data_IF_204761152802
#
_entry.id   IF_204761152802
#
_cell.length_a   1.000
_cell.length_b   1.000
_cell.length_c   1.000
_cell.angle_alpha   90.00
_cell.angle_beta   90.00
_cell.angle_gamma   90.00
#
_symmetry.space_group_name_H-M   'P 1'
#
loop_
_entity.id
_entity.type
_entity.pdbx_description
1 polymer ?
#
# COMPACT_ATOMS: atom_id res chain seq x y z
N UNK A 1 1.49 -27.35 7.89
CA UNK A 1 0.10 -26.92 7.85
C UNK A 1 -0.26 -25.44 8.85
N UNK A 2 0.46 -24.52 8.46
CA UNK A 2 0.23 -23.34 9.20
C UNK A 2 -0.59 -22.14 8.67
N UNK A 3 0.46 -21.52 7.37
CA UNK A 3 -0.11 -20.61 6.39
C UNK A 3 -1.24 -20.13 5.54
N UNK A 4 -1.69 -21.19 5.65
CA UNK A 4 -2.78 -21.54 4.84
C UNK A 4 -4.24 -20.68 5.04
N UNK A 5 -3.93 -19.62 6.45
CA UNK A 5 -5.06 -19.21 6.90
C UNK A 5 -5.01 -17.75 6.92
N UNK A 6 -3.81 -17.26 6.67
CA UNK A 6 -3.36 -15.67 7.47
C UNK A 6 -3.75 -14.63 6.13
N UNK A 7 -3.94 -15.32 4.91
CA UNK A 7 -3.49 -14.09 3.28
C UNK A 7 -5.25 -14.16 2.82
N UNK A 8 -5.72 -13.20 2.56
CA UNK A 8 -6.99 -13.41 1.60
C UNK A 8 -6.57 -13.20 0.08
N UNK A 9 -5.06 -12.49 -0.19
CA UNK A 9 -4.97 -12.34 -1.62
C UNK A 9 -3.17 -12.44 -2.04
N UNK A 10 -2.35 -12.88 -2.73
CA UNK A 10 -1.74 -12.83 -2.81
C UNK A 10 -0.98 -12.62 -4.07
N UNK A 11 -0.48 -11.43 -4.67
CA UNK A 11 0.04 -10.71 -5.87
C UNK A 11 1.53 -10.86 -6.25
N UNK A 12 1.57 -11.79 -6.98
CA UNK A 12 3.16 -12.14 -7.83
C UNK A 12 3.25 -11.14 -9.13
N UNK A 13 4.56 -10.87 -9.08
CA UNK A 13 5.20 -10.01 -10.02
C UNK A 13 5.99 -11.09 -10.90
N UNK A 14 5.88 -11.44 -11.92
CA UNK A 14 6.65 -12.29 -12.65
C UNK A 14 7.70 -10.94 -13.15
N UNK A 15 8.94 -11.25 -12.75
CA UNK A 15 10.32 -10.31 -14.01
C UNK A 15 11.05 -11.54 -14.26
N UNK A 16 11.96 -10.69 -14.91
CA UNK A 16 13.16 -11.49 -15.73
C UNK A 16 14.01 -10.72 -14.63
N UNK A 17 14.79 -11.99 -13.73
CA UNK A 17 15.93 -11.42 -12.65
C UNK A 17 17.34 -11.01 -13.57
N UNK A 18 17.43 -9.71 -14.17
CA UNK A 18 18.77 -9.22 -14.34
C UNK A 18 19.46 -8.21 -13.53
N UNK A 19 20.62 -9.27 -12.84
CA UNK A 19 21.22 -9.03 -12.73
C UNK A 19 21.89 -7.45 -13.38
N UNK A 20 22.23 -6.21 -12.49
CA UNK A 20 22.67 -5.19 -13.50
C UNK A 20 23.87 -5.05 -14.43
N UNK A 21 23.77 -4.88 -15.14
CA UNK A 21 24.74 -4.17 -16.05
C UNK A 21 23.67 -3.30 -17.50
N UNK A 22 23.90 -2.38 -17.32
CA UNK A 22 23.27 -1.01 -17.91
C UNK A 22 23.17 -1.52 -19.72
N UNK A 23 22.00 -1.90 -20.13
CA UNK A 23 21.36 -2.03 -20.90
C UNK A 23 19.96 -1.21 -21.19
N UNK A 24 20.05 0.39 -21.53
CA UNK A 24 18.97 1.02 -21.68
C UNK A 24 18.25 0.31 -23.21
N UNK A 25 17.53 -0.52 -22.85
CA UNK A 25 16.26 -0.85 -24.03
C UNK A 25 15.46 0.14 -24.04
N UNK A 26 15.52 1.21 -25.81
CA UNK A 26 14.84 1.96 -25.92
C UNK A 26 13.20 1.37 -26.33
N UNK A 27 12.10 1.27 -24.88
CA UNK A 27 10.95 1.21 -24.97
C UNK A 27 10.70 0.17 -23.80
N UNK A 28 11.56 -0.18 -23.15
CA UNK A 28 11.16 -0.81 -22.06
C UNK A 28 11.44 0.28 -21.01
N UNK A 29 10.42 0.79 -20.07
CA UNK A 29 10.97 1.34 -19.09
C UNK A 29 11.37 0.24 -18.30
N UNK A 30 12.20 -0.17 -17.18
CA UNK A 30 11.96 -0.62 -16.21
C UNK A 30 11.17 -0.29 -15.46
N UNK A 31 9.94 -1.98 -15.27
CA UNK A 31 9.16 -2.15 -14.01
C UNK A 31 10.03 -0.89 -12.58
N UNK A 32 9.67 0.56 -13.11
CA UNK A 32 10.69 1.23 -11.99
C UNK A 32 10.91 0.67 -10.45
N UNK A 33 11.60 0.79 -9.84
CA UNK A 33 11.78 0.02 -8.68
C UNK A 33 10.92 0.85 -7.57
N UNK A 34 10.43 2.21 -8.19
CA UNK A 34 9.61 2.96 -7.77
C UNK A 34 7.97 2.32 -7.68
N UNK A 35 7.60 1.29 -8.48
CA UNK A 35 6.37 1.20 -7.82
C UNK A 35 5.93 -0.02 -7.37
N UNK A 36 6.86 -1.26 -7.33
CA UNK A 36 6.86 -2.57 -6.80
C UNK A 36 7.40 -1.93 -5.03
N UNK A 37 8.46 -1.16 -4.77
CA UNK A 37 9.19 -1.15 -3.53
C UNK A 37 7.48 -0.35 -3.02
N UNK A 38 6.64 0.79 -3.35
CA UNK A 38 6.08 1.24 -2.93
C UNK A 38 4.68 0.25 -3.15
N UNK A 39 4.24 -0.15 -3.73
CA UNK A 39 3.22 -1.41 -3.36
C UNK A 39 3.29 -1.75 -2.46
N UNK A 40 4.87 -2.71 -2.42
CA UNK A 40 5.01 -3.13 -1.08
C UNK A 40 5.15 -3.18 0.16
N UNK A 41 5.77 -1.68 0.58
CA UNK A 41 5.48 -0.59 1.23
C UNK A 41 4.61 -0.50 1.60
N UNK A 42 3.46 -0.29 0.62
CA UNK A 42 1.77 -0.01 1.12
C UNK A 42 1.27 -0.80 1.93
N UNK A 43 1.66 -1.96 0.88
CA UNK A 43 1.12 -3.46 1.66
C UNK A 43 1.06 -3.91 2.64
N UNK A 44 1.84 -3.24 3.94
CA UNK A 44 2.69 -3.70 5.29
C UNK A 44 1.54 -3.20 6.01
N UNK A 45 0.24 -2.21 5.33
CA UNK A 45 -0.60 -1.48 6.29
C UNK A 45 -2.05 -2.60 6.21
N UNK A 46 -1.29 -3.67 5.05
CA UNK A 46 -2.76 -4.51 5.19
C UNK A 46 -2.24 -5.64 5.44
N UNK A 47 -2.95 -6.46 6.22
CA UNK A 47 -2.37 -8.44 6.59
C UNK A 47 -2.67 -9.07 5.87
N UNK A 48 -3.79 -8.46 4.67
CA UNK A 48 -4.71 -9.22 3.88
C UNK A 48 -4.19 -9.30 2.29
N UNK A 49 -2.97 -8.78 2.04
CA UNK A 49 -2.29 -8.64 0.65
C UNK A 49 -0.98 -9.13 1.06
N UNK A 50 -0.60 -10.27 0.63
CA UNK A 50 1.04 -10.31 0.31
C UNK A 50 1.88 -10.05 -1.33
N UNK A 51 2.62 -9.24 -1.49
CA UNK A 51 2.97 -8.82 -2.89
C UNK A 51 4.69 -9.74 -3.00
N UNK A 52 4.80 -10.15 -3.95
CA UNK A 52 5.57 -11.21 -4.21
C UNK A 52 6.24 -10.99 -5.81
N UNK A 53 7.46 -11.00 -5.60
CA UNK A 53 8.26 -10.85 -7.05
C UNK A 53 8.70 -12.67 -7.00
N UNK A 54 8.52 -13.26 -8.73
CA UNK A 54 9.26 -14.08 -9.08
C UNK A 54 9.93 -13.97 -10.43
N UNK A 55 11.36 -14.14 -10.04
CA UNK A 55 12.31 -14.56 -11.40
C UNK A 55 12.61 -15.59 -12.37
N UNK A 56 12.02 -15.53 -13.61
CA UNK A 56 12.11 -16.43 -14.30
C UNK A 56 13.20 -16.60 -14.84
N UNK A 57 14.48 -17.69 -14.80
CA UNK A 57 15.70 -17.59 -15.47
C UNK A 57 15.70 -19.13 -16.41
N UNK A 58 15.75 -18.40 -17.95
CA UNK A 58 16.20 -19.42 -19.06
C UNK A 58 16.90 -19.87 -19.51
N UNK A 59 18.35 -19.33 -18.40
CA UNK A 59 19.74 -19.36 -18.97
C UNK A 59 20.44 -19.99 -17.82
N UNK A 60 21.34 -20.86 -17.73
CA UNK A 60 22.09 -21.05 -16.69
C UNK A 60 21.55 -22.31 -15.97
N UNK A 61 21.69 -22.12 -14.59
CA UNK A 61 20.68 -23.39 -13.34
C UNK A 61 18.77 -23.16 -14.01
N UNK A 62 18.36 -22.75 -14.76
CA UNK A 62 17.10 -22.84 -15.11
C UNK A 62 16.19 -22.77 -13.85
N UNK A 63 16.05 -21.13 -13.05
CA UNK A 63 15.27 -21.24 -12.32
C UNK A 63 13.46 -20.48 -12.32
N UNK A 64 12.82 -21.19 -11.42
CA UNK A 64 11.28 -20.61 -11.48
C UNK A 64 10.49 -20.85 -13.23
N UNK A 65 11.09 -21.60 -13.65
CA UNK A 65 11.10 -22.29 -14.87
C UNK A 65 9.17 -22.92 -15.18
N UNK A 66 9.42 -23.96 -13.82
CA UNK A 66 8.28 -24.63 -13.46
C UNK A 66 7.04 -23.65 -13.47
N UNK A 67 7.10 -22.66 -12.98
CA UNK A 67 6.07 -21.94 -12.67
C UNK A 67 5.66 -20.95 -14.10
N UNK A 68 6.71 -20.62 -14.49
CA UNK A 68 6.18 -19.90 -16.29
C UNK A 68 5.31 -21.07 -16.94
N UNK A 69 5.81 -22.26 -16.83
CA UNK A 69 4.84 -23.25 -17.37
C UNK A 69 3.63 -23.33 -16.68
N UNK A 70 3.80 -23.50 -15.59
CA UNK A 70 2.54 -23.79 -15.12
C UNK A 70 1.01 -22.65 -15.21
N UNK A 71 1.62 -21.44 -15.20
CA UNK A 71 1.02 -20.31 -15.55
C UNK A 71 1.18 -19.72 -17.04
N UNK A 72 1.30 -20.59 -17.74
CA UNK A 72 1.32 -20.00 -19.21
C UNK A 72 2.15 -18.51 -19.50
N UNK A 73 2.98 -18.55 -19.00
CA UNK A 73 3.98 -17.51 -19.03
C UNK A 73 5.09 -17.49 -19.72
N UNK A 74 5.07 -16.73 -21.24
CA UNK A 74 6.42 -16.27 -21.81
C UNK A 74 7.06 -14.92 -21.83
N UNK A 75 8.13 -15.62 -22.75
CA UNK A 75 9.40 -14.18 -21.95
C UNK A 75 8.63 -12.80 -22.90
N UNK A 76 7.98 -13.04 -23.98
CA UNK A 76 7.60 -12.22 -24.67
C UNK A 76 6.18 -10.98 -23.60
N UNK A 77 5.88 -11.71 -22.88
CA UNK A 77 4.57 -11.38 -22.25
C UNK A 77 5.68 -10.77 -20.92
N UNK A 78 6.67 -10.25 -20.55
CA UNK A 78 7.10 -10.04 -19.29
C UNK A 78 6.68 -8.19 -19.78
N UNK A 79 6.55 -7.23 -18.37
CA UNK A 79 6.47 -8.42 -17.19
C UNK A 79 4.24 -8.57 -16.77
N UNK A 80 4.72 -10.06 -16.15
CA UNK A 80 3.48 -10.28 -15.91
C UNK A 80 2.82 -10.01 -14.50
N UNK A 81 1.93 -9.71 -14.07
CA UNK A 81 1.55 -9.32 -12.67
C UNK A 81 -0.01 -10.19 -12.41
N UNK A 82 0.15 -11.16 -11.82
CA UNK A 82 -1.28 -12.13 -11.52
C UNK A 82 -1.79 -11.84 -10.03
N UNK A 83 -2.75 -11.82 -9.84
CA UNK A 83 -3.61 -12.10 -8.66
C UNK A 83 -4.37 -13.02 -7.94
N UNK A 84 -3.94 -13.73 -7.41
CA UNK A 84 -4.05 -14.81 -6.32
C UNK A 84 -5.23 -14.31 -5.38
N UNK A 85 -6.73 -15.36 -5.63
CA UNK A 85 -7.36 -14.52 -4.73
C UNK A 85 -7.66 -15.96 -3.86
N UNK A 86 -7.64 -16.36 -2.73
CA UNK A 86 -8.10 -17.03 -1.98
C UNK A 86 -9.24 -17.45 -1.66
N UNK A 87 -9.51 -18.92 -2.09
CA UNK A 87 -10.68 -19.59 -2.72
C UNK A 87 -10.55 -19.92 -4.46
N UNK A 88 -9.87 -19.01 -5.27
CA UNK A 88 -10.06 -19.18 -6.56
C UNK A 88 -8.79 -19.84 -6.98
N UNK A 89 -8.64 -20.94 -7.91
CA UNK A 89 -7.86 -22.19 -8.60
C UNK A 89 -7.50 -20.97 -9.63
N UNK A 90 -7.86 -20.24 -10.20
CA UNK A 90 -7.30 -19.65 -11.61
C UNK A 90 -6.96 -17.70 -10.96
N UNK A 91 -5.56 -17.29 -11.68
CA UNK A 91 -5.52 -16.39 -11.25
C UNK A 91 -5.62 -15.15 -11.88
N UNK A 92 -6.16 -13.95 -12.01
CA UNK A 92 -6.45 -12.86 -12.90
C UNK A 92 -5.44 -12.23 -13.06
N UNK A 93 -4.92 -12.05 -14.68
CA UNK A 93 -4.14 -11.53 -15.04
C UNK A 93 -4.20 -9.66 -15.32
N UNK A 94 -3.62 -9.09 -15.06
CA UNK A 94 -3.05 -7.33 -14.89
C UNK A 94 -3.06 -6.99 -16.01
N UNK A 95 -3.90 -6.48 -16.95
CA UNK A 95 -4.12 -5.63 -18.23
C UNK A 95 -4.19 -4.34 -18.45
N UNK A 96 -4.10 -3.80 -16.58
CA UNK A 96 -3.52 -2.34 -17.34
C UNK A 96 -2.49 -1.36 -16.99
N UNK A 97 -2.15 -0.18 -16.91
CA UNK A 97 -1.23 0.56 -16.66
C UNK A 97 -0.55 -0.28 -15.59
N UNK A 98 0.87 -0.32 -15.93
CA UNK A 98 1.91 -0.54 -15.06
C UNK A 98 2.49 0.68 -13.90
N UNK A 99 1.77 1.56 -12.89
CA UNK A 99 1.77 2.53 -12.57
C UNK A 99 0.82 2.28 -11.36
N UNK A 100 1.60 3.01 -9.97
CA UNK A 100 0.93 2.69 -8.62
C UNK A 100 -0.56 2.46 -8.77
N UNK A 101 -1.10 3.81 -8.69
CA UNK A 101 -2.91 3.96 -9.09
C UNK A 101 -3.32 2.96 -9.79
N UNK A 102 -2.67 2.23 -11.16
CA UNK A 102 -3.39 1.33 -12.04
C UNK A 102 -3.37 -0.23 -11.05
N UNK A 103 -2.10 -0.51 -10.22
CA UNK A 103 -1.92 -2.04 -9.75
C UNK A 103 -2.84 -1.90 -8.41
N UNK A 104 -3.07 -0.29 -7.60
CA UNK A 104 -3.71 -0.18 -6.33
C UNK A 104 -5.53 -0.61 -7.32
N UNK A 105 -5.85 0.24 -7.94
CA UNK A 105 -7.25 -0.01 -8.67
C UNK A 105 -7.30 -1.36 -8.94
N UNK A 106 -6.21 -1.86 -9.81
CA UNK A 106 -6.78 -3.55 -9.86
C UNK A 106 -7.08 -4.30 -8.66
N UNK A 107 -5.90 -4.24 -7.22
CA UNK A 107 -6.42 -4.96 -6.42
C UNK A 107 -8.16 -4.90 -6.01
N UNK A 108 -8.12 -3.18 -5.38
CA UNK A 108 -9.11 -3.15 -5.10
C UNK A 108 -10.10 -3.54 -6.48
N UNK A 109 -10.22 -3.49 -7.26
CA UNK A 109 -11.16 -4.45 -8.09
C UNK A 109 -11.95 -5.62 -7.67
N UNK A 110 -10.89 -6.43 -7.76
CA UNK A 110 -10.94 -7.82 -7.46
C UNK A 110 -10.57 -8.40 -6.11
N UNK A 111 -9.64 -7.93 -5.09
CA UNK A 111 -9.67 -7.85 -3.58
C UNK A 111 -10.51 -6.85 -2.97
N UNK A 112 -11.93 -7.27 -1.94
CA UNK A 112 -11.80 -6.09 -1.03
C UNK A 112 -10.96 -5.75 -0.33
N UNK A 113 -9.83 -5.51 -0.63
CA UNK A 113 -8.96 -4.94 0.72
C UNK A 113 -7.73 -3.66 0.43
N UNK A 114 -8.12 -3.40 1.73
CA UNK A 114 -7.72 -1.62 1.59
C UNK A 114 -6.22 -1.98 1.93
N UNK A 115 -6.29 -0.61 0.27
CA UNK A 115 -4.65 -0.29 0.11
C UNK A 115 -4.23 0.82 0.66
N UNK A 116 -4.32 1.62 1.48
CA UNK A 116 -3.94 2.92 2.55
C UNK A 116 -2.74 3.25 1.72
N UNK A 117 -2.13 4.69 2.28
CA UNK A 117 -0.76 5.09 2.25
C UNK A 117 -0.03 5.04 3.12
N UNK A 118 1.75 4.66 2.95
CA UNK A 118 2.58 4.13 4.22
C UNK A 118 1.90 5.44 5.35
N UNK A 119 1.76 5.03 6.24
CA UNK A 119 1.66 5.49 7.75
C UNK A 119 0.26 5.83 7.57
N UNK A 120 -0.97 5.92 6.55
CA UNK A 120 -2.57 5.57 7.19
C UNK A 120 -2.65 4.42 7.74
N UNK A 121 -3.86 4.80 8.96
CA UNK A 121 -4.19 3.04 9.36
C UNK A 121 -5.71 3.55 8.83
N UNK A 122 -6.29 2.48 8.49
CA UNK A 122 -7.96 2.22 7.77
C UNK A 122 -8.84 2.92 9.26
N UNK A 123 -8.54 2.21 10.23
CA UNK A 123 -9.60 2.76 10.95
C UNK A 123 -9.71 4.24 11.63
N UNK A 124 -8.53 4.91 11.40
CA UNK A 124 -8.14 6.16 11.75
C UNK A 124 -8.75 7.30 10.90
N UNK A 125 -8.36 6.72 9.35
CA UNK A 125 -8.78 7.07 8.04
C UNK A 125 -10.65 7.30 8.82
N UNK A 126 -11.19 6.26 9.21
CA UNK A 126 -12.57 6.11 8.80
C UNK A 126 -13.01 6.96 9.95
N UNK A 127 -12.40 7.04 10.40
CA UNK A 127 -12.30 8.23 12.24
C UNK A 127 -12.71 9.45 11.55
N UNK A 128 -11.67 9.81 10.86
CA UNK A 128 -11.44 11.22 10.15
C UNK A 128 -12.32 11.34 9.51
N UNK A 129 -13.09 10.97 8.50
CA UNK A 129 -14.06 11.24 7.59
C UNK A 129 -15.08 11.38 8.22
N UNK A 130 -15.34 10.74 9.15
CA UNK A 130 -17.11 10.72 10.26
C UNK A 130 -16.68 12.08 10.88
N UNK A 131 -15.42 12.45 11.24
CA UNK A 131 -15.31 13.51 12.33
C UNK A 131 -15.68 15.02 11.65
N UNK A 132 -14.44 14.80 10.63
CA UNK A 132 -15.25 16.41 9.19
C UNK A 132 -16.01 16.30 9.19
N UNK A 133 -16.90 15.11 8.52
CA UNK A 133 -18.29 15.47 7.97
C UNK A 133 -19.67 15.60 8.96
N UNK A 134 -18.97 15.36 10.42
CA UNK A 134 -19.93 15.70 11.29
C UNK A 134 -19.70 17.35 12.04
N UNK A 135 -20.54 17.95 12.05
CA UNK A 135 -20.69 19.49 12.53
C UNK A 135 -21.04 20.01 13.87
N UNK A 136 -21.50 18.74 14.29
CA UNK A 136 -21.89 19.19 16.02
C UNK A 136 -20.49 18.75 16.87
N UNK A 137 -20.11 19.77 17.57
CA UNK A 137 -19.11 19.58 18.52
C UNK A 137 -19.02 18.33 19.38
N UNK A 138 -20.33 18.29 20.34
CA UNK A 138 -20.13 16.88 20.96
C UNK A 138 -19.61 15.49 20.81
N UNK A 139 -20.39 15.30 18.94
CA UNK A 139 -20.04 14.08 18.21
C UNK A 139 -19.04 14.19 17.94
N UNK A 140 -18.14 15.38 17.93
CA UNK A 140 -16.53 15.47 17.22
C UNK A 140 -16.16 14.75 18.50
N UNK A 141 -16.06 15.61 19.84
CA UNK A 141 -15.66 15.08 20.67
C UNK A 141 -15.80 13.38 21.43
N UNK A 142 -17.11 12.93 20.83
CA UNK A 142 -17.38 11.48 20.96
C UNK A 142 -16.36 10.77 19.97
N UNK A 143 -16.14 11.48 18.39
CA UNK A 143 -14.97 10.74 17.85
C UNK A 143 -13.75 10.56 17.97
N UNK A 144 -13.30 11.54 19.12
CA UNK A 144 -11.92 12.04 19.27
C UNK A 144 -12.07 11.37 20.77
N UNK A 145 -13.04 10.35 21.29
CA UNK A 145 -12.66 9.66 22.59
C UNK A 145 -12.58 8.22 21.78
N UNK A 146 -12.77 7.99 20.92
CA UNK A 146 -13.07 6.71 20.37
C UNK A 146 -11.29 6.52 19.34
N UNK A 147 -10.96 7.36 19.03
CA UNK A 147 -9.73 7.70 18.18
C UNK A 147 -8.76 6.98 19.21
N UNK A 148 -8.95 8.09 20.44
CA UNK A 148 -7.80 8.11 21.61
C UNK A 148 -7.71 6.37 21.96
N UNK A 149 -9.48 5.70 22.17
CA UNK A 149 -9.66 4.53 22.76
C UNK A 149 -8.82 2.96 21.75
N UNK A 150 -8.96 3.69 20.63
CA UNK A 150 -8.35 2.55 19.83
C UNK A 150 -6.57 2.84 19.28
N UNK A 151 -6.36 4.23 20.03
CA UNK A 151 -4.58 4.71 20.02
C UNK A 151 -3.69 3.61 21.51
N UNK A 152 -4.84 3.73 22.12
CA UNK A 152 -4.20 2.86 23.44
C UNK A 152 -4.26 1.30 23.25
N UNK A 153 -5.08 1.31 22.47
CA UNK A 153 -5.32 -0.62 22.13
C UNK A 153 -4.66 -1.29 20.57
N UNK A 154 -3.39 0.13 20.33
CA UNK A 154 -2.72 -0.49 19.29
C UNK A 154 -1.48 -1.03 19.76
N UNK A 155 -1.54 -2.01 19.39
CA UNK A 155 -0.05 -3.56 19.61
C UNK A 155 0.78 -3.39 18.88
N UNK A 156 1.08 -2.16 17.45
CA UNK A 156 2.02 -2.27 16.69
C UNK A 156 2.70 -1.27 16.86
N UNK A 157 3.96 -1.03 17.41
CA UNK A 157 5.01 -0.07 17.53
C UNK A 157 4.65 0.83 16.51
N UNK A 158 5.26 -0.06 14.82
CA UNK A 158 5.13 0.89 13.61
C UNK A 158 3.83 2.07 13.55
N UNK A 159 2.59 1.59 14.04
CA UNK A 159 1.21 2.59 13.80
C UNK A 159 1.23 3.36 15.08
N UNK A 160 1.99 3.67 15.83
CA UNK A 160 1.84 4.44 17.30
C UNK A 160 1.56 5.59 16.63
N UNK A 161 3.08 6.10 16.18
CA UNK A 161 3.08 7.66 15.49
C UNK A 161 1.98 8.29 14.72
N UNK A 162 1.54 7.08 14.02
CA UNK A 162 0.22 7.45 12.86
C UNK A 162 -0.97 8.18 13.73
N UNK A 163 -1.43 7.15 14.24
CA UNK A 163 -2.43 7.14 15.41
C UNK A 163 -2.50 8.22 16.18
N UNK A 164 -0.85 8.37 16.63
CA UNK A 164 -0.72 10.06 17.45
C UNK A 164 -0.94 11.17 16.90
N UNK A 165 -0.30 11.29 15.14
CA UNK A 165 -0.96 12.53 14.12
C UNK A 165 -2.38 12.63 14.29
N UNK A 166 -3.15 11.59 13.72
CA UNK A 166 -4.55 11.97 13.80
C UNK A 166 -5.39 12.38 15.09
N UNK A 167 -4.91 11.80 16.60
CA UNK A 167 -5.28 12.40 17.26
C UNK A 167 -4.97 13.73 17.74
N UNK A 168 -3.84 13.86 17.65
CA UNK A 168 -3.48 15.37 17.45
C UNK A 168 -4.12 16.41 16.42
N UNK A 169 -4.15 16.27 15.50
CA UNK A 169 -4.74 17.07 14.52
C UNK A 169 -6.65 17.01 15.00
N UNK A 170 -7.06 15.97 15.31
CA UNK A 170 -8.32 16.06 16.11
C UNK A 170 -8.53 17.29 17.14
N UNK A 171 -7.64 17.09 18.13
CA UNK A 171 -7.93 18.03 19.06
C UNK A 171 -7.40 19.57 18.59
N UNK A 172 -6.83 19.70 17.78
CA UNK A 172 -6.16 21.32 17.38
C UNK A 172 -7.73 21.44 16.69
N UNK A 173 -8.02 20.44 15.95
CA UNK A 173 -8.88 21.35 15.10
C UNK A 173 -10.24 21.87 16.09
N UNK A 174 -10.55 20.57 17.26
CA UNK A 174 -11.60 21.00 18.09
C UNK A 174 -11.12 22.08 19.05
N UNK A 175 -9.87 22.61 18.71
CA UNK A 175 -9.57 23.35 19.76
C UNK A 175 -9.32 25.30 19.01
N UNK A 176 -9.05 24.90 18.04
CA UNK A 176 -8.83 26.03 16.85
C UNK A 176 -9.84 26.64 15.66
N UNK A 177 -10.69 25.30 15.14
CA UNK A 177 -11.60 25.28 14.27
C UNK A 177 -11.02 24.54 13.36
N UNK A 178 -12.28 24.56 12.28
CA UNK A 178 -11.87 23.99 11.08
C UNK A 178 -11.15 24.60 10.14
N UNK A 179 -10.95 25.98 10.82
CA UNK A 179 -9.54 26.65 9.68
C UNK A 179 -8.11 26.00 10.10
N UNK A 180 -8.23 25.27 11.09
CA UNK A 180 -6.75 24.28 11.41
C UNK A 180 -6.42 23.67 9.79
N UNK A 181 -7.12 22.92 9.20
CA UNK A 181 -6.73 21.87 8.56
C UNK A 181 -6.16 22.81 7.63
N UNK A 182 -6.90 23.84 6.61
CA UNK A 182 -6.53 24.61 5.67
C UNK A 182 -4.41 25.05 6.00
N UNK A 183 -4.93 25.41 7.15
CA UNK A 183 -2.97 26.35 7.88
C UNK A 183 -2.62 25.36 8.04
N UNK A 184 -2.74 24.02 8.42
CA UNK A 184 -2.02 23.29 8.52
C UNK A 184 -1.35 22.32 7.32
N UNK A 185 -2.08 22.33 6.39
CA UNK A 185 -1.60 22.07 5.07
C UNK A 185 -0.96 22.54 4.14
N UNK A 186 -1.16 23.54 4.19
CA UNK A 186 0.20 25.32 3.68
C UNK A 186 0.87 25.13 4.39
N UNK A 187 1.13 24.98 5.63
CA UNK A 187 2.66 25.06 6.71
C UNK A 187 3.18 23.81 6.28
N UNK A 188 2.79 22.61 6.15
CA UNK A 188 3.06 21.28 5.96
C UNK A 188 3.85 21.54 4.00
N UNK A 189 2.83 21.67 3.37
CA UNK A 189 3.45 21.83 1.83
C UNK A 189 4.79 23.03 1.55
N UNK A 190 4.81 23.79 2.45
CA UNK A 190 5.91 24.97 2.67
C UNK A 190 6.96 24.59 3.58
N UNK A 191 6.81 22.99 3.75
CA UNK A 191 8.34 22.48 4.21
C UNK A 191 9.43 21.90 2.94
N UNK A 192 10.44 22.51 3.24
CA UNK A 192 11.28 21.64 2.10
C UNK A 192 11.91 20.14 2.54
N UNK A 193 11.39 19.91 1.56
CA UNK A 193 11.25 17.88 1.33
C UNK A 193 12.50 17.46 2.03
N UNK A 194 13.67 18.40 1.87
CA UNK A 194 15.36 18.14 2.05
C UNK A 194 15.60 18.31 3.58
N UNK A 195 15.07 19.27 4.19
CA UNK A 195 15.81 19.50 5.88
C UNK A 195 15.47 18.72 6.65
N UNK A 196 16.98 17.96 7.22
CA UNK A 196 17.56 17.16 8.29
C UNK A 196 16.74 18.04 9.38
N UNK A 197 15.48 17.34 9.52
CA UNK A 197 14.67 17.55 11.04
C UNK A 197 15.72 16.60 12.07
N UNK A 198 16.48 17.21 12.47
CA UNK A 198 16.85 17.44 13.76
C UNK A 198 16.28 16.61 14.92
N UNK A 199 15.55 15.33 14.91
CA UNK A 199 15.34 14.44 15.72
C UNK A 199 16.06 15.12 17.66
#
# INVERSE_FOLDING_TARGET
>A
MLYKHIYKCLLIFITSLQIAISINAKGLTPLDSWSFDKLAAASRSSLDLLVAEVGIKDYGDKENMDLGERFDVKKEDFPVVKLFINGKEDPIPFEGQFNLEGLKKFIQKYADVYIGLENCLETFDRLAVKFVTTKNEEERKQILKKAEEEWDGIKNPSEEPSAEMYVKIMRKVIQKGDDFINSEKDRVEGLPQNSCIKR
#
